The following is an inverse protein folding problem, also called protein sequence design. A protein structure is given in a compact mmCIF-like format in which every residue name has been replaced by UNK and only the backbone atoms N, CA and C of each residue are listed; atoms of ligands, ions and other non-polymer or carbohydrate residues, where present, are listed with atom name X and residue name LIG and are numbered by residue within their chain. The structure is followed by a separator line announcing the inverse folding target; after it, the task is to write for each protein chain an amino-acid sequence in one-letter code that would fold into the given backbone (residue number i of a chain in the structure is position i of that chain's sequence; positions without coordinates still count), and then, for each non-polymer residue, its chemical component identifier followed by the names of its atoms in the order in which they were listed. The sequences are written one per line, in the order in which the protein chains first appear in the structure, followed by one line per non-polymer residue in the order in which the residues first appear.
data_IF_397968633679
#
_entry.id   IF_397968633679
#
_cell.length_a   1.000
_cell.length_b   1.000
_cell.length_c   1.000
_cell.angle_alpha   90.00
_cell.angle_beta   90.00
_cell.angle_gamma   90.00
#
_symmetry.space_group_name_H-M   'P 1'
#
loop_
_entity.id
_entity.type
_entity.pdbx_description
1 polymer ?
#
# COMPACT_ATOMS: atom_id res chain seq x y z
N UNK A 1 17.73 1.59 -23.01
CA UNK A 1 18.59 2.70 -21.59
C UNK A 1 17.99 3.99 -21.96
N UNK A 2 18.18 4.71 -22.80
CA UNK A 2 17.94 6.08 -23.39
C UNK A 2 16.43 6.75 -22.91
N UNK A 3 15.35 5.85 -23.04
CA UNK A 3 14.05 6.96 -22.51
C UNK A 3 14.53 6.72 -21.12
N UNK A 4 14.76 5.82 -20.38
CA UNK A 4 14.62 5.54 -18.48
C UNK A 4 15.50 6.80 -18.23
N UNK A 5 16.82 6.97 -18.85
CA UNK A 5 18.04 7.92 -18.01
C UNK A 5 17.14 9.13 -18.61
N UNK A 6 16.70 9.41 -19.86
CA UNK A 6 15.89 10.44 -20.16
C UNK A 6 14.78 11.05 -19.21
N UNK A 7 13.56 9.97 -19.11
CA UNK A 7 12.44 10.00 -17.97
C UNK A 7 13.64 10.31 -16.34
N UNK A 8 14.23 9.70 -16.05
CA UNK A 8 15.06 9.97 -14.51
C UNK A 8 16.48 10.20 -14.24
N UNK A 9 16.39 11.62 -14.51
CA UNK A 9 17.94 12.67 -14.76
C UNK A 9 18.67 11.92 -13.62
N UNK A 10 18.50 11.88 -12.36
CA UNK A 10 18.81 10.94 -11.24
C UNK A 10 19.14 9.72 -11.06
N UNK A 11 19.30 8.80 -12.42
CA UNK A 11 19.76 7.87 -12.56
C UNK A 11 20.78 7.86 -12.94
N UNK A 12 21.48 9.08 -13.72
CA UNK A 12 22.28 9.61 -14.26
C UNK A 12 23.87 9.56 -13.00
N UNK A 13 23.77 10.02 -12.37
CA UNK A 13 24.76 9.77 -10.87
C UNK A 13 25.20 8.10 -10.78
N UNK A 14 26.68 8.17 -11.15
CA UNK A 14 27.38 7.40 -10.85
C UNK A 14 27.66 6.81 -9.14
N UNK A 15 27.60 7.64 -8.51
CA UNK A 15 27.34 7.70 -7.05
C UNK A 15 26.28 6.85 -6.58
N UNK A 16 24.81 7.05 -7.06
CA UNK A 16 23.80 5.99 -6.62
C UNK A 16 22.96 5.02 -7.69
N UNK A 17 23.59 4.93 -8.93
CA UNK A 17 23.13 4.10 -9.93
C UNK A 17 24.03 3.42 -11.10
N UNK A 18 24.50 2.16 -11.01
CA UNK A 18 24.79 1.70 -12.45
C UNK A 18 24.14 1.16 -13.07
N UNK A 19 24.35 0.82 -14.21
CA UNK A 19 24.28 0.05 -15.21
C UNK A 19 24.52 -1.32 -15.68
N UNK A 20 23.85 -2.49 -15.45
CA UNK A 20 25.27 -3.57 -16.41
C UNK A 20 23.82 -4.35 -18.00
N UNK A 21 24.47 -4.59 -18.34
CA UNK A 21 23.44 -5.86 -19.24
C UNK A 21 24.07 -6.67 -19.34
N UNK A 22 23.39 -7.91 -19.54
CA UNK A 22 23.07 -9.60 -19.56
C UNK A 22 24.32 -9.80 -20.87
N UNK A 23 23.84 -9.49 -21.62
CA UNK A 23 24.37 -9.47 -23.22
C UNK A 23 25.64 -8.77 -23.45
N UNK A 24 25.57 -7.56 -23.15
CA UNK A 24 27.25 -7.18 -23.01
C UNK A 24 28.09 -7.56 -21.95
N UNK A 25 27.91 -8.43 -20.72
CA UNK A 25 29.08 -8.76 -19.93
C UNK A 25 29.25 -10.62 -20.51
N UNK A 26 28.94 -10.80 -21.31
CA UNK A 26 28.73 -12.54 -21.82
C UNK A 26 28.27 -13.37 -20.95
N UNK A 27 26.89 -12.57 -20.67
CA UNK A 27 26.08 -13.74 -19.69
C UNK A 27 26.04 -14.01 -18.42
N UNK A 28 24.80 -14.32 -17.91
CA UNK A 28 24.64 -14.27 -16.26
C UNK A 28 25.53 -14.25 -15.29
N UNK A 29 25.98 -15.32 -15.42
CA UNK A 29 27.65 -15.77 -14.07
C UNK A 29 28.58 -14.39 -14.64
N UNK A 30 29.46 -14.16 -15.56
CA UNK A 30 30.10 -12.82 -16.06
C UNK A 30 29.05 -11.44 -15.38
N UNK A 31 28.16 -11.53 -15.84
CA UNK A 31 26.80 -9.99 -14.98
C UNK A 31 27.06 -10.47 -13.71
N UNK A 32 27.07 -11.20 -12.81
CA UNK A 32 27.32 -11.28 -11.50
C UNK A 32 28.30 -10.97 -10.85
N UNK A 33 29.51 -11.75 -11.39
CA UNK A 33 30.71 -11.32 -10.98
C UNK A 33 31.09 -10.08 -11.37
N UNK A 34 30.69 -9.35 -12.55
CA UNK A 34 31.13 -7.83 -12.39
C UNK A 34 29.99 -6.68 -11.85
N UNK A 35 28.89 -7.76 -11.34
CA UNK A 35 27.69 -6.62 -10.47
C UNK A 35 28.92 -6.53 -8.83
N UNK A 36 29.07 -7.21 -8.02
CA UNK A 36 29.69 -7.51 -7.24
C UNK A 36 30.64 -6.38 -6.45
N UNK A 37 31.64 -6.03 -7.28
CA UNK A 37 32.52 -5.23 -7.00
C UNK A 37 31.55 -3.29 -6.68
N UNK A 38 30.61 -3.47 -7.93
CA UNK A 38 30.16 -2.15 -8.36
C UNK A 38 28.99 -2.26 -7.00
N UNK A 39 28.43 -3.29 -6.65
CA UNK A 39 27.09 -3.62 -5.69
C UNK A 39 28.18 -3.27 -4.24
N UNK A 40 29.44 -3.17 -4.23
CA UNK A 40 30.11 -3.23 -2.50
C UNK A 40 30.11 -1.23 -2.73
N UNK A 41 30.53 -0.65 -3.61
CA UNK A 41 30.32 0.54 -3.97
C UNK A 41 29.21 1.56 -3.66
N UNK A 42 28.18 1.02 -4.46
CA UNK A 42 27.00 1.57 -3.73
C UNK A 42 26.49 1.00 -2.24
N UNK A 43 26.27 -0.01 -1.89
CA UNK A 43 26.47 -0.34 -0.41
C UNK A 43 27.33 0.71 0.46
N UNK A 44 28.83 0.63 0.11
CA UNK A 44 29.40 1.85 0.77
C UNK A 44 28.58 3.02 1.06
N UNK A 45 28.00 3.65 -0.02
CA UNK A 45 27.45 5.17 -0.03
C UNK A 45 26.88 4.97 0.75
N UNK A 46 25.25 3.66 0.46
CA UNK A 46 24.09 3.95 1.23
C UNK A 46 24.35 3.40 2.68
N UNK A 47 25.74 2.82 3.03
CA UNK A 47 25.80 3.48 4.52
C UNK A 47 26.37 4.19 5.27
N UNK A 48 26.47 5.02 4.48
CA UNK A 48 26.66 6.48 4.78
C UNK A 48 25.61 7.29 5.53
N UNK A 49 24.30 6.84 4.70
CA UNK A 49 22.82 7.51 4.96
C UNK A 49 23.16 7.33 6.39
N UNK A 50 22.91 8.44 7.55
CA UNK A 50 22.17 8.34 8.83
C UNK A 50 20.46 8.95 8.91
N UNK A 51 19.90 8.38 9.87
CA UNK A 51 18.90 8.98 10.39
C UNK A 51 18.43 10.58 10.68
N UNK A 52 17.71 11.55 10.55
CA UNK A 52 18.02 12.60 11.16
C UNK A 52 16.12 12.65 11.53
N UNK A 53 16.05 13.71 12.09
CA UNK A 53 14.36 13.94 12.85
C UNK A 53 13.76 14.66 11.25
N UNK A 54 12.53 14.02 10.89
CA UNK A 54 12.08 15.02 9.92
C UNK A 54 10.42 14.70 10.37
N UNK A 55 9.64 15.78 9.86
CA UNK A 55 8.75 16.12 10.22
C UNK A 55 7.49 15.04 10.01
N UNK A 56 6.29 14.51 10.66
CA UNK A 56 5.33 13.66 10.27
C UNK A 56 4.98 13.79 8.67
N UNK A 57 4.85 15.45 8.42
CA UNK A 57 4.37 15.30 6.52
C UNK A 57 5.46 14.94 5.59
N UNK A 58 6.00 14.22 5.73
CA UNK A 58 7.39 13.55 4.91
C UNK A 58 6.79 11.59 4.36
N UNK A 59 5.87 11.55 5.73
CA UNK A 59 4.83 10.58 5.58
C UNK A 59 4.35 9.68 4.56
N UNK A 60 4.46 9.03 3.65
CA UNK A 60 3.39 8.33 2.48
C UNK A 60 2.60 7.19 2.51
N UNK A 61 1.35 6.69 3.12
CA UNK A 61 1.48 5.72 3.62
C UNK A 61 0.66 4.71 2.56
N UNK A 62 0.78 3.68 2.03
CA UNK A 62 -0.28 2.63 1.04
C UNK A 62 -0.77 1.98 1.98
N UNK A 63 -2.21 2.54 1.71
CA UNK A 63 -3.39 1.54 2.81
C UNK A 63 -3.82 0.80 1.90
N UNK A 64 -3.69 -1.07 2.01
CA UNK A 64 -3.67 -1.91 1.20
C UNK A 64 -4.77 -2.72 2.44
N UNK A 65 -5.46 -4.00 1.40
CA UNK A 65 -6.24 -5.13 2.04
C UNK A 65 -6.25 -6.15 1.22
N UNK A 66 -5.72 -7.49 1.78
CA UNK A 66 -5.66 -8.57 1.02
C UNK A 66 -5.86 -9.83 2.13
N UNK A 67 -7.03 -11.03 1.78
CA UNK A 67 -7.47 -11.79 2.73
C UNK A 67 -8.83 -11.41 3.36
N UNK A 68 -9.36 -10.72 3.41
CA UNK A 68 -10.14 -9.66 3.96
C UNK A 68 -11.35 -10.54 3.92
N UNK A 69 -11.69 -10.64 5.76
CA UNK A 69 -13.17 -11.14 6.34
C UNK A 69 -14.37 -10.52 6.40
N UNK A 70 -15.41 -11.27 7.14
CA UNK A 70 -16.22 -10.23 7.57
C UNK A 70 -16.40 -9.29 8.71
N UNK A 71 -14.83 -9.18 9.43
CA UNK A 71 -14.88 -8.47 10.26
C UNK A 71 -13.78 -7.02 9.97
N UNK A 72 -13.19 -7.28 8.52
CA UNK A 72 -12.12 -6.62 7.99
C UNK A 72 -13.10 -5.21 8.16
N UNK A 73 -14.17 -4.81 7.58
CA UNK A 73 -15.21 -3.98 7.37
C UNK A 73 -15.31 -3.06 8.82
N UNK A 74 -15.21 -3.55 10.11
CA UNK A 74 -15.90 -3.09 10.95
C UNK A 74 -14.53 -2.97 12.20
N UNK A 75 -13.46 -3.14 11.92
CA UNK A 75 -12.31 -3.36 12.75
C UNK A 75 -10.94 -2.65 12.33
N UNK A 76 -10.13 -3.61 11.49
CA UNK A 76 -9.00 -3.49 11.19
C UNK A 76 -8.84 -1.83 9.75
N UNK A 77 -9.98 -1.80 9.31
CA UNK A 77 -10.29 -1.21 8.19
C UNK A 77 -10.80 0.30 8.40
N UNK A 78 -11.74 0.95 9.28
CA UNK A 78 -11.82 1.60 10.15
C UNK A 78 -11.15 2.41 10.98
N UNK A 79 -10.29 1.74 11.73
CA UNK A 79 -9.21 1.88 12.47
C UNK A 79 -8.19 2.70 11.73
N UNK A 80 -7.76 1.73 11.07
CA UNK A 80 -6.48 2.04 9.65
C UNK A 80 -7.07 3.68 8.88
N UNK A 81 -8.32 3.81 8.67
CA UNK A 81 -9.11 5.30 8.52
C UNK A 81 -9.16 6.26 9.43
N UNK A 82 -9.09 5.83 10.87
CA UNK A 82 -8.14 6.94 12.26
C UNK A 82 -7.34 7.77 12.13
N UNK A 83 -6.00 6.14 11.33
CA UNK A 83 -4.77 6.42 11.12
C UNK A 83 -4.11 7.29 10.15
N UNK A 84 -5.07 6.84 9.18
CA UNK A 84 -4.98 7.52 8.01
C UNK A 84 -5.03 9.39 8.00
N UNK A 85 -6.44 9.71 8.93
CA UNK A 85 -6.87 10.85 9.15
C UNK A 85 -5.69 11.81 10.04
N UNK A 86 -5.12 10.75 11.15
CA UNK A 86 -4.51 11.58 11.50
C UNK A 86 -2.81 11.27 11.10
N UNK A 87 -2.62 10.63 10.16
CA UNK A 87 -1.24 10.95 8.97
C UNK A 87 -1.87 12.11 8.23
N UNK A 88 -3.21 12.72 7.57
CA UNK A 88 -3.49 13.33 6.64
C UNK A 88 -3.44 14.65 7.62
N UNK A 89 -3.84 14.83 8.89
CA UNK A 89 -3.66 15.76 10.32
C UNK A 89 -2.51 16.89 10.09
N UNK A 90 -1.20 15.80 9.89
CA UNK A 90 -0.01 16.30 10.05
C UNK A 90 0.31 16.77 8.87
N UNK A 91 -0.28 16.64 7.83
CA UNK A 91 0.65 17.30 6.36
C UNK A 91 1.00 15.88 5.49
N UNK A 92 0.83 14.82 6.11
CA UNK A 92 1.30 13.85 5.32
C UNK A 92 0.39 12.92 4.08
N UNK A 93 0.44 11.69 3.19
CA UNK A 93 0.00 11.43 2.40
C UNK A 93 -0.98 10.30 2.62
N UNK A 94 -2.00 9.22 2.13
CA UNK A 94 -2.31 8.53 2.39
C UNK A 94 -2.45 8.04 1.04
N UNK A 95 -2.38 7.27 0.88
CA UNK A 95 -2.87 6.09 -0.98
C UNK A 95 -4.01 5.12 -0.72
N UNK A 96 -4.87 5.79 -1.19
CA UNK A 96 -5.99 4.28 -1.49
C UNK A 96 -5.69 4.17 -2.96
N UNK A 97 -6.16 2.90 -2.94
CA UNK A 97 -6.15 1.94 -4.24
C UNK A 97 -7.12 0.72 -4.06
N UNK A 98 -6.76 -0.23 -5.93
CA UNK A 98 -7.65 -1.55 -5.69
C UNK A 98 -8.60 -0.97 -6.50
N UNK A 99 -8.92 -0.05 -7.56
CA UNK A 99 -10.32 0.47 -8.36
C UNK A 99 -11.44 -0.63 -8.19
N UNK A 100 -10.97 -1.80 -8.48
CA UNK A 100 -12.04 -2.62 -8.39
C UNK A 100 -13.29 -2.80 -6.97
N UNK A 101 -12.07 -2.70 -6.13
CA UNK A 101 -11.97 -3.19 -4.81
C UNK A 101 -13.14 -1.42 -4.59
N UNK A 102 -13.53 -0.42 -4.82
CA UNK A 102 -14.18 0.43 -4.21
C UNK A 102 -15.44 0.58 -5.20
N UNK A 103 -16.10 -0.38 -5.95
CA UNK A 103 -16.74 -0.74 -6.86
C UNK A 103 -18.05 -0.66 -6.23
N UNK A 104 -19.42 0.19 -6.28
CA UNK A 104 -20.44 0.73 -5.70
C UNK A 104 -20.68 1.28 -4.65
N UNK A 105 -19.01 1.68 -3.80
CA UNK A 105 -18.85 2.54 -2.71
C UNK A 105 -18.60 3.79 -3.20
N UNK A 106 -18.27 4.00 -4.43
CA UNK A 106 -17.30 5.60 -4.98
C UNK A 106 -17.87 6.61 -4.65
N UNK A 107 -19.32 6.92 -4.25
CA UNK A 107 -19.92 7.81 -3.63
C UNK A 107 -19.31 7.83 -2.46
N UNK A 108 -18.79 7.38 -1.58
CA UNK A 108 -18.34 8.05 -0.11
C UNK A 108 -17.14 8.45 -0.63
N UNK A 109 -16.23 8.88 -1.43
CA UNK A 109 -15.24 9.07 -1.64
C UNK A 109 -15.11 10.30 -2.38
N UNK A 110 -16.42 10.48 -3.95
CA UNK A 110 -16.98 11.41 -4.50
C UNK A 110 -17.69 12.45 -3.52
N UNK A 111 -18.51 12.23 -2.52
CA UNK A 111 -19.09 12.98 -1.44
C UNK A 111 -18.14 13.90 -0.80
N UNK A 112 -16.72 13.74 -0.89
CA UNK A 112 -16.05 14.40 -0.03
C UNK A 112 -14.83 14.82 -0.83
N UNK A 113 -15.12 15.08 -2.35
CA UNK A 113 -13.63 15.28 -3.49
C UNK A 113 -14.48 16.96 -3.61
N UNK A 114 -13.59 17.36 -4.68
CA UNK A 114 -14.58 18.83 -5.74
C UNK A 114 -14.94 17.92 -6.60
N UNK A 115 -15.65 18.48 -7.18
CA UNK A 115 -16.59 18.18 -8.65
C UNK A 115 -15.52 17.33 -9.75
N UNK A 116 -14.54 18.14 -9.82
CA UNK A 116 -13.46 17.57 -10.56
C UNK A 116 -12.19 16.00 -10.22
N UNK A 117 -12.07 16.15 -9.21
CA UNK A 117 -11.68 15.17 -8.49
C UNK A 117 -12.47 14.47 -8.22
N UNK A 118 -13.56 14.12 -8.34
CA UNK A 118 -14.55 13.31 -8.16
C UNK A 118 -15.01 12.58 -9.53
N UNK A 119 -14.56 13.44 -10.52
CA UNK A 119 -15.05 13.29 -12.29
C UNK A 119 -13.74 12.15 -12.51
N UNK A 120 -12.60 12.73 -12.10
CA UNK A 120 -11.48 11.65 -12.09
C UNK A 120 -11.50 10.51 -11.71
N UNK A 121 -12.08 10.30 -10.64
CA UNK A 121 -12.44 8.99 -9.98
C UNK A 121 -13.61 8.11 -10.80
N UNK A 122 -14.46 8.88 -11.21
CA UNK A 122 -15.08 7.96 -11.86
C UNK A 122 -14.67 7.88 -13.59
N UNK A 123 -14.01 8.66 -13.84
CA UNK A 123 -13.29 8.54 -15.67
C UNK A 123 -12.66 7.15 -15.26
N UNK A 124 -12.05 6.15 -13.91
CA UNK A 124 -11.48 5.38 -13.17
C UNK A 124 -12.28 4.09 -13.25
N UNK A 125 -13.72 4.44 -13.08
CA UNK A 125 -14.57 3.15 -12.83
C UNK A 125 -15.02 2.90 -13.58
N UNK A 126 -15.37 3.71 -14.64
CA UNK A 126 -16.01 3.59 -16.00
C UNK A 126 -14.87 3.01 -17.30
N UNK A 127 -13.69 3.46 -17.06
CA UNK A 127 -12.52 3.02 -17.60
C UNK A 127 -12.48 1.37 -17.16
N UNK A 128 -12.33 0.81 -15.83
CA UNK A 128 -12.65 -0.66 -15.81
C UNK A 128 -13.79 -1.40 -15.92
N UNK A 129 -15.01 -0.60 -15.60
CA UNK A 129 -16.49 -1.43 -16.63
C UNK A 129 -16.11 -1.73 -18.06
N UNK A 130 -15.30 -0.64 -18.92
CA UNK A 130 -15.14 -1.18 -20.45
C UNK A 130 -14.37 -2.23 -20.52
N UNK A 131 -13.37 -2.15 -19.72
CA UNK A 131 -11.62 -3.01 -19.64
C UNK A 131 -12.95 -4.21 -19.37
N UNK A 132 -13.04 -4.63 -18.19
CA UNK A 132 -14.05 -6.30 -17.64
C UNK A 132 -14.96 -6.26 -19.20
N UNK A 133 -15.95 -5.53 -19.69
CA UNK A 133 -16.45 -5.85 -20.79
C UNK A 133 -16.34 -6.33 -21.70
N UNK A 134 -14.74 -5.69 -22.40
CA UNK A 134 -14.16 -6.28 -23.79
C UNK A 134 -13.64 -7.83 -23.63
N UNK A 135 -13.52 -8.28 -22.38
CA UNK A 135 -13.38 -9.77 -21.71
C UNK A 135 -14.53 -10.49 -21.31
N UNK A 136 -15.37 -10.14 -21.73
CA UNK A 136 -16.60 -10.85 -21.32
C UNK A 136 -16.98 -11.09 -19.53
N UNK A 137 -16.42 -10.17 -19.22
CA UNK A 137 -16.17 -9.95 -17.76
C UNK A 137 -17.10 -8.74 -16.95
N UNK A 138 -17.21 -8.28 -16.03
CA UNK A 138 -17.91 -7.41 -15.31
C UNK A 138 -16.70 -7.14 -13.59
N UNK A 139 -17.50 -5.65 -12.94
CA UNK A 139 -16.84 -5.68 -12.49
C UNK A 139 -17.65 -6.21 -10.59
N UNK A 140 -18.42 -6.79 -10.72
CA UNK A 140 -19.29 -7.50 -9.90
C UNK A 140 -18.63 -9.01 -9.51
N UNK A 141 -17.04 -9.21 -9.34
CA UNK A 141 -16.42 -9.96 -9.52
C UNK A 141 -15.90 -10.62 -7.83
N UNK A 142 -15.86 -9.68 -6.90
CA UNK A 142 -16.01 -9.54 -5.49
C UNK A 142 -16.84 -9.84 -4.58
N UNK A 143 -16.49 -10.56 -3.58
CA UNK A 143 -15.30 -10.96 -2.96
C UNK A 143 -14.77 -11.96 -3.23
N UNK A 144 -13.59 -12.67 -3.55
CA UNK A 144 -13.04 -14.52 -4.10
C UNK A 144 -13.40 -14.69 -3.08
N UNK A 145 -13.63 -16.24 -3.77
CA UNK A 145 -14.28 -17.19 -2.83
C UNK A 145 -13.35 -17.37 -1.38
N UNK A 146 -12.00 -17.09 -1.24
CA UNK A 146 -11.35 -16.98 0.19
C UNK A 146 -11.92 -15.76 1.20
N UNK A 147 -12.42 -15.01 -0.03
CA UNK A 147 -13.01 -14.05 1.22
C UNK A 147 -14.50 -14.55 2.05
N UNK A 148 -15.03 -14.84 1.00
CA UNK A 148 -16.76 -15.51 0.88
C UNK A 148 -16.28 -16.37 2.24
N UNK A 149 -15.59 -17.51 2.05
CA UNK A 149 -15.01 -18.65 3.50
C UNK A 149 -14.94 -17.59 5.15
N UNK A 150 -14.38 -16.17 4.42
CA UNK A 150 -14.13 -15.59 5.81
C UNK A 150 -15.28 -14.30 5.84
N UNK A 151 -16.21 -14.93 5.73
CA UNK A 151 -18.01 -14.20 5.90
C UNK A 151 -17.96 -12.76 5.17
N UNK A 152 -17.62 -12.56 4.15
CA UNK A 152 -17.87 -11.50 3.08
C UNK A 152 -19.12 -12.02 2.24
N UNK A 153 -20.23 -10.90 2.24
CA UNK A 153 -20.94 -11.80 1.03
C UNK A 153 -21.39 -11.11 -0.29
N UNK A 154 -21.29 -9.32 -0.50
CA UNK A 154 -21.30 -8.94 -1.57
C UNK A 154 -20.29 -7.86 -1.91
N UNK A 155 -20.31 -7.81 -2.82
CA UNK A 155 -19.35 -6.54 -3.68
C UNK A 155 -19.06 -5.70 -2.83
N UNK A 156 -20.53 -4.70 -2.35
CA UNK A 156 -20.96 -3.50 -2.04
C UNK A 156 -20.43 -4.35 -0.26
N UNK A 157 -20.53 -4.81 0.22
CA UNK A 157 -20.04 -4.80 1.94
C UNK A 157 -18.17 -5.05 1.39
N UNK A 158 -17.26 -5.67 1.08
CA UNK A 158 -16.32 -5.67 0.50
C UNK A 158 -15.86 -4.11 0.34
N UNK A 159 -16.52 -3.41 -0.55
CA UNK A 159 -16.44 -2.45 -1.25
C UNK A 159 -15.97 -1.26 0.12
N UNK A 160 -17.36 -1.21 0.62
CA UNK A 160 -17.59 -0.50 1.80
C UNK A 160 -16.66 -0.40 2.83
N UNK A 161 -16.09 -1.54 3.44
CA UNK A 161 -14.87 -2.07 4.10
C UNK A 161 -13.69 -1.21 3.87
N UNK A 162 -13.04 -1.42 2.44
CA UNK A 162 -11.66 -1.36 1.76
C UNK A 162 -12.11 0.59 1.60
N UNK A 163 -13.38 1.40 1.22
CA UNK A 163 -13.30 2.54 1.18
C UNK A 163 -12.94 3.31 2.74
N UNK A 164 -13.12 2.52 3.58
CA UNK A 164 -13.01 2.98 5.35
C UNK A 164 -11.60 3.07 5.79
N UNK A 165 -10.78 2.41 4.87
CA UNK A 165 -9.25 2.70 5.24
C UNK A 165 -8.91 4.09 4.90
N UNK A 166 -9.88 4.65 4.17
CA UNK A 166 -9.13 6.24 3.70
C UNK A 166 -9.50 7.02 4.80
N UNK A 167 -10.27 6.89 5.54
CA UNK A 167 -10.64 7.54 7.20
C UNK A 167 -11.89 9.01 6.52
N UNK A 168 -11.78 9.64 6.79
CA UNK A 168 -12.73 10.85 6.99
C UNK A 168 -12.50 12.52 5.93
N UNK A 169 -11.44 12.04 5.64
CA UNK A 169 -10.55 12.94 5.43
C UNK A 169 -10.78 13.52 3.38
N UNK A 170 -11.23 14.82 3.06
CA UNK A 170 -11.42 15.14 1.80
C UNK A 170 -10.36 14.24 0.57
N UNK A 171 -11.03 13.54 -0.37
CA UNK A 171 -10.25 12.88 -1.11
C UNK A 171 -9.75 14.43 -2.39
N UNK A 172 -8.32 14.71 -2.05
CA UNK A 172 -7.67 15.81 -2.78
C UNK A 172 -7.02 15.93 -4.14
N UNK A 173 -6.75 14.28 -4.81
CA UNK A 173 -6.70 14.17 -6.01
C UNK A 173 -6.89 12.49 -6.25
N UNK A 174 -6.62 12.54 -7.74
CA UNK A 174 -7.16 10.50 -8.22
C UNK A 174 -5.72 10.72 -8.94
N UNK A 175 -4.81 9.29 -8.89
CA UNK A 175 -3.85 9.45 -9.85
C UNK A 175 -4.08 8.22 -10.64
N UNK A 176 -3.20 8.17 -11.79
CA UNK A 176 -2.81 7.21 -12.66
C UNK A 176 -2.34 5.99 -11.81
N UNK A 177 -2.03 4.60 -12.27
CA UNK A 177 -1.45 3.49 -11.64
C UNK A 177 0.36 3.96 -12.00
N UNK A 178 0.85 4.01 -10.57
CA UNK A 178 2.33 4.46 -10.49
C UNK A 178 3.18 5.69 -10.83
N UNK A 179 1.56 7.11 -10.82
CA UNK A 179 2.06 8.41 -11.03
C UNK A 179 2.56 9.14 -9.88
N UNK A 180 4.13 10.28 -9.92
CA UNK A 180 4.58 10.12 -8.67
C UNK A 180 3.55 11.31 -7.67
N UNK A 181 3.05 10.61 -6.87
CA UNK A 181 2.23 11.58 -5.97
C UNK A 181 3.06 13.00 -5.65
N UNK A 182 2.30 14.15 -5.85
CA UNK A 182 2.81 15.45 -5.55
C UNK A 182 2.05 16.10 -4.67
N UNK A 183 0.53 15.88 -4.48
CA UNK A 183 -0.11 16.49 -3.50
C UNK A 183 -0.32 15.91 -2.09
N UNK A 184 0.07 16.44 -1.20
CA UNK A 184 -0.44 16.10 0.38
C UNK A 184 -2.12 15.53 0.17
N UNK A 185 -2.18 14.87 1.49
CA UNK A 185 -3.63 14.82 2.48
C UNK A 185 -4.52 13.27 1.81
N UNK A 186 -4.96 12.93 1.85
CA UNK A 186 -6.10 11.33 1.34
C UNK A 186 -6.02 11.52 -0.33
N UNK A 187 -5.42 10.51 -0.56
CA UNK A 187 -5.39 10.32 -2.52
C UNK A 187 -5.80 9.45 -2.97
N UNK A 188 -6.73 8.77 -3.86
CA UNK A 188 -6.54 7.62 -4.88
C UNK A 188 -5.59 7.32 -5.62
N UNK A 189 -4.84 6.06 -6.25
CA UNK A 189 -4.60 5.62 -7.06
C UNK A 189 -5.34 4.74 -7.96
N UNK A 190 -5.23 4.51 -9.23
CA UNK A 190 -5.76 3.71 -10.18
C UNK A 190 -4.89 2.44 -9.84
N UNK A 191 -5.52 0.65 -9.85
CA UNK A 191 -4.99 -0.55 -9.86
C UNK A 191 -6.03 -1.23 -10.07
N UNK A 192 -5.09 -2.11 -10.38
CA UNK A 192 -6.40 -3.59 -10.22
C UNK A 192 -6.38 -3.90 -8.75
N UNK A 193 -7.41 -4.55 -8.35
CA UNK A 193 -7.74 -5.26 -7.45
C UNK A 193 -6.82 -6.72 -6.77
N UNK A 194 -5.03 -6.36 -6.97
CA UNK A 194 -4.33 -7.75 -7.00
C UNK A 194 -3.25 -6.74 -5.93
N UNK A 195 -2.92 -7.51 -4.37
CA UNK A 195 -2.00 -6.96 -3.38
C UNK A 195 -0.80 -6.60 -4.27
N UNK A 196 -0.20 -7.30 -4.83
CA UNK A 196 1.54 -7.41 -4.73
C UNK A 196 0.86 -6.27 -6.24
N UNK A 197 0.72 -6.14 -7.47
CA UNK A 197 0.72 -5.10 -8.40
C UNK A 197 0.30 -3.41 -8.10
N UNK A 198 -0.93 -3.83 -6.85
CA UNK A 198 -1.38 -2.66 -6.58
C UNK A 198 -0.01 -1.64 -5.12
N UNK A 199 0.53 -2.50 -4.72
CA UNK A 199 1.52 -2.09 -3.68
C UNK A 199 2.52 -1.83 -4.55
N UNK A 200 2.92 -2.30 -5.87
CA UNK A 200 4.36 -1.99 -6.52
C UNK A 200 3.44 -0.46 -6.93
N UNK A 201 2.89 -0.31 -7.44
CA UNK A 201 2.32 1.54 -7.81
C UNK A 201 2.29 2.03 -6.88
N UNK A 202 1.79 1.65 -5.36
CA UNK A 202 1.64 3.16 -4.30
C UNK A 202 3.49 3.10 -4.31
N UNK A 203 3.89 2.52 -4.40
CA UNK A 203 5.76 2.36 -4.01
C UNK A 203 6.02 3.62 -5.06
N UNK A 204 5.89 2.59 -6.12
CA UNK A 204 6.66 3.95 -7.37
C UNK A 204 5.71 5.16 -7.63
N UNK A 205 5.07 5.08 -7.08
CA UNK A 205 3.78 6.65 -6.77
C UNK A 205 4.61 7.60 -5.50
N UNK A 206 5.54 6.70 -4.84
CA UNK A 206 5.95 7.77 -3.31
C UNK A 206 5.89 7.03 -2.13
N UNK A 207 4.84 6.31 -2.02
CA UNK A 207 4.70 5.69 -0.82
C UNK A 207 6.03 5.19 0.07
N UNK A 208 6.60 5.24 1.29
CA UNK A 208 7.45 4.64 2.14
C UNK A 208 6.78 4.19 3.10
N UNK A 209 5.86 3.79 3.08
CA UNK A 209 5.28 2.58 3.84
C UNK A 209 3.95 1.86 3.57
N UNK A 210 3.93 0.79 3.86
CA UNK A 210 2.77 0.29 3.61
C UNK A 210 1.82 0.13 4.90
N UNK A 211 0.68 -0.34 5.03
CA UNK A 211 -0.31 -0.52 6.06
C UNK A 211 -1.15 -1.34 5.36
N UNK A 212 -1.21 -2.51 5.68
CA UNK A 212 -1.95 -3.81 5.48
C UNK A 212 -2.58 -4.12 6.32
N UNK A 213 -4.16 -4.43 5.84
CA UNK A 213 -5.38 -5.13 7.04
C UNK A 213 -5.39 -6.65 6.31
N UNK A 214 -5.63 -7.43 7.46
CA UNK A 214 -6.04 -8.71 7.08
C UNK A 214 -7.09 -9.72 7.71
N UNK A 215 -7.89 -10.45 7.57
CA UNK A 215 -8.68 -10.98 8.04
C UNK A 215 -8.45 -13.02 8.44
N UNK A 216 -7.53 -12.91 6.98
CA UNK A 216 -7.35 -14.60 6.92
C UNK A 216 -5.39 -14.63 7.20
N UNK A 217 -4.71 -13.90 7.13
CA UNK A 217 -3.55 -13.54 7.33
C UNK A 217 -2.53 -13.33 6.11
N UNK A 218 -1.68 -12.66 5.98
CA UNK A 218 -0.49 -12.60 5.01
C UNK A 218 0.77 -12.45 5.59
N UNK A 219 1.77 -12.84 4.93
CA UNK A 219 3.10 -12.91 5.27
C UNK A 219 4.07 -11.75 4.13
N UNK A 220 2.87 -11.14 3.29
CA UNK A 220 3.29 -10.10 2.60
C UNK A 220 4.54 -9.43 3.29
N UNK A 221 5.64 -8.82 2.51
CA UNK A 221 6.28 -7.62 3.06
C UNK A 221 6.88 -7.00 1.58
N UNK A 222 7.44 -5.87 1.74
CA UNK A 222 8.58 -5.30 0.52
C UNK A 222 9.50 -4.58 0.83
N UNK A 223 10.34 -4.84 0.48
CA UNK A 223 11.73 -4.72 0.71
C UNK A 223 12.09 -3.13 0.59
N UNK A 224 11.47 -2.40 -0.50
CA UNK A 224 11.76 -0.75 -0.72
C UNK A 224 11.18 -0.26 0.78
N UNK A 225 9.99 -0.93 1.24
CA UNK A 225 9.62 0.11 2.03
C UNK A 225 8.75 -0.62 2.87
N UNK A 226 9.11 -1.06 4.62
CA UNK A 226 7.68 -1.59 5.46
C UNK A 226 6.67 -1.75 5.38
N UNK A 227 5.91 -2.93 5.44
CA UNK A 227 5.05 -3.31 5.38
C UNK A 227 4.51 -3.74 7.03
N UNK A 228 3.65 -2.88 8.07
CA UNK A 228 2.84 -2.50 8.83
C UNK A 228 1.75 -4.03 9.05
N UNK A 229 1.33 -4.91 9.42
CA UNK A 229 0.24 -6.23 9.29
C UNK A 229 -0.70 -5.73 10.57
N UNK A 230 -1.85 -5.97 9.89
CA UNK A 230 -2.83 -5.07 10.80
C UNK A 230 -3.76 -6.45 10.68
N UNK A 231 -4.30 -7.50 12.05
CA UNK A 231 -5.30 -8.15 12.07
C UNK A 231 -7.11 -7.95 12.18
N UNK A 232 -7.90 -8.24 11.41
CA UNK A 232 -8.98 -7.89 11.42
C UNK A 232 -9.45 -8.47 12.58
N UNK A 233 -8.95 -9.79 13.13
CA UNK A 233 -9.88 -10.49 13.86
C UNK A 233 -8.98 -11.41 15.37
N UNK A 234 -8.91 -11.91 16.50
CA UNK A 234 -8.50 -12.46 17.56
C UNK A 234 -8.04 -13.53 16.94
N UNK A 235 -8.69 -14.32 16.11
CA UNK A 235 -8.37 -15.70 16.13
C UNK A 235 -7.32 -15.46 15.02
N UNK A 236 -7.39 -14.94 13.68
CA UNK A 236 -5.96 -14.60 13.10
C UNK A 236 -4.89 -14.07 14.18
N UNK A 237 -5.14 -12.71 14.75
CA UNK A 237 -3.85 -12.84 16.10
C UNK A 237 -3.64 -14.05 16.54
N UNK A 238 -4.34 -14.61 17.21
CA UNK A 238 -3.75 -16.11 18.26
C UNK A 238 -3.16 -17.18 17.05
N UNK A 239 -3.34 -17.33 16.12
CA UNK A 239 -2.68 -18.51 14.68
C UNK A 239 -1.98 -17.78 14.46
N UNK A 240 -1.36 -16.10 13.97
CA UNK A 240 -0.32 -15.66 13.23
C UNK A 240 0.36 -14.52 13.99
N UNK A 241 0.07 -14.57 15.28
CA UNK A 241 0.66 -13.34 15.81
C UNK A 241 2.03 -13.13 16.01
N UNK A 242 3.31 -14.15 15.02
CA UNK A 242 4.25 -13.76 14.87
C UNK A 242 4.75 -12.91 13.43
N UNK A 243 3.20 -13.20 12.58
CA UNK A 243 3.27 -12.42 11.63
C UNK A 243 2.78 -10.96 11.45
N UNK A 244 1.56 -11.00 12.33
CA UNK A 244 1.09 -9.52 12.73
C UNK A 244 1.27 -8.80 13.05
N UNK A 245 1.34 -7.24 13.10
CA UNK A 245 2.24 -6.64 14.01
C UNK A 245 1.13 -5.75 15.19
N UNK A 246 -0.23 -5.55 14.51
CA UNK A 246 -1.29 -5.19 15.52
C UNK A 246 -2.57 -5.95 15.65
N UNK A 247 -3.06 -6.00 16.60
CA UNK A 247 -4.51 -6.93 16.95
C UNK A 247 -5.81 -6.03 16.82
N UNK A 248 -6.10 -5.95 15.70
CA UNK A 248 -7.19 -4.76 15.49
C UNK A 248 -8.82 -5.74 15.98
N UNK A 249 -8.71 -6.97 16.39
CA UNK A 249 -9.96 -7.93 16.62
C UNK A 249 -10.28 -7.47 18.31
N UNK A 250 -9.40 -6.89 18.77
CA UNK A 250 -10.04 -6.43 20.18
C UNK A 250 -10.80 -4.92 20.25
N UNK A 251 -11.40 -4.41 19.19
CA UNK A 251 -12.03 -3.84 18.64
C UNK A 251 -13.18 -4.75 19.69
N UNK A 252 -13.56 -5.40 19.03
CA UNK A 252 -14.77 -6.28 19.00
C UNK A 252 -15.10 -6.86 21.13
N UNK A 253 -13.67 -6.49 21.75
CA UNK A 253 -13.51 -6.48 23.22
C UNK A 253 -13.95 -5.37 23.82
N UNK A 254 -14.41 -4.12 22.59
CA UNK A 254 -14.82 -2.97 23.55
C UNK A 254 -13.32 -1.91 23.37
N UNK A 255 -12.15 -2.37 22.62
CA UNK A 255 -11.45 -0.61 22.66
C UNK A 255 -11.97 -0.42 21.13
N UNK A 256 -11.59 1.05 21.72
CA UNK A 256 -12.51 2.12 20.50
C UNK A 256 -11.80 2.33 19.56
N UNK A 257 -12.56 2.33 18.34
CA UNK A 257 -12.09 2.87 17.20
C UNK A 257 -10.68 3.74 16.84
N UNK A 258 -10.91 5.03 17.69
CA UNK A 258 -10.24 6.33 18.12
C UNK A 258 -8.99 5.65 18.98
N UNK A 259 -8.50 4.69 19.63
CA UNK A 259 -7.21 4.37 20.76
C UNK A 259 -6.97 3.88 19.62
N UNK A 260 -7.65 2.18 18.88
CA UNK A 260 -6.87 1.89 18.11
C UNK A 260 -6.17 2.40 17.04
N UNK A 261 -7.15 3.34 15.98
CA UNK A 261 -6.37 4.20 15.07
C UNK A 261 -5.12 4.93 16.01
N UNK A 262 -4.81 5.77 17.27
CA UNK A 262 -3.98 6.35 17.51
C UNK A 262 -2.74 5.30 17.51
N UNK A 263 -3.10 3.96 18.44
CA UNK A 263 -1.98 3.03 18.43
C UNK A 263 -1.31 2.18 17.22
N UNK A 264 -2.04 2.54 15.93
CA UNK A 264 -1.66 2.11 14.51
C UNK A 264 -1.09 3.31 14.06
N UNK A 265 -1.49 4.45 14.37
CA UNK A 265 -0.62 5.76 14.00
C UNK A 265 0.46 5.46 15.05
N UNK A 266 0.67 5.42 16.15
CA UNK A 266 1.86 5.58 16.52
C UNK A 266 2.90 4.43 16.02
N UNK A 267 2.13 3.43 16.28
CA UNK A 267 3.06 1.97 15.55
C UNK A 267 4.02 2.82 13.98
N UNK A 268 2.89 3.63 13.47
CA UNK A 268 3.48 4.08 11.75
C UNK A 268 4.74 4.92 11.92
N UNK A 269 4.36 5.94 13.18
CA UNK A 269 6.22 6.73 13.50
C UNK A 269 7.11 5.61 14.20
N UNK A 270 6.83 4.84 15.25
CA UNK A 270 7.92 3.76 15.35
C UNK A 270 8.55 3.21 14.01
N UNK A 271 7.80 2.94 13.14
CA UNK A 271 8.82 2.46 12.11
C UNK A 271 8.82 3.50 11.47
N UNK A 272 8.81 4.17 11.05
CA UNK A 272 9.13 5.54 10.37
C UNK A 272 10.49 5.75 10.96
N UNK A 273 10.63 6.10 12.19
CA UNK A 273 11.69 5.89 13.28
C UNK A 273 12.98 4.86 13.47
N UNK A 274 12.78 3.95 12.72
CA UNK A 274 13.61 2.35 12.59
C UNK A 274 12.89 1.31 13.25
N UNK A 275 12.04 1.32 13.88
CA UNK A 275 11.56 0.17 14.43
C UNK A 275 10.92 -1.56 13.40
N UNK A 276 11.85 -2.63 13.26
CA UNK A 276 11.52 -3.22 12.33
C UNK A 276 10.23 -3.66 12.32
N UNK A 277 9.48 -3.94 10.92
CA UNK A 277 7.99 -4.65 11.34
C UNK A 277 8.38 -5.94 11.53
N UNK A 278 7.61 -6.91 11.76
CA UNK A 278 7.55 -8.13 11.65
C UNK A 278 7.81 -8.72 10.05
N UNK A 279 7.49 -8.50 9.07
CA UNK A 279 8.03 -8.98 7.91
C UNK A 279 9.54 -8.42 7.93
N UNK A 280 10.09 -7.61 7.99
CA UNK A 280 11.29 -7.03 8.33
C UNK A 280 12.20 -8.42 9.12
N UNK A 281 11.74 -8.15 10.22
CA UNK A 281 12.38 -8.64 11.23
C UNK A 281 12.90 -10.58 10.97
N UNK A 282 11.46 -11.14 10.11
CA UNK A 282 11.85 -12.10 9.30
C UNK A 282 12.16 -12.26 7.92
N UNK A 283 12.39 -11.21 7.45
CA UNK A 283 13.20 -11.28 5.94
C UNK A 283 12.51 -11.67 4.64
N UNK A 284 11.44 -11.12 5.06
CA UNK A 284 10.12 -11.51 3.81
C UNK A 284 10.43 -10.39 3.20
N UNK A 285 9.26 -10.14 1.85
CA UNK A 285 8.97 -9.14 0.47
C UNK A 285 10.73 -9.30 -0.51
N UNK A 286 10.87 -10.29 -0.64
CA UNK A 286 12.30 -10.56 -1.88
C UNK A 286 11.38 -10.83 -3.24
N UNK A 287 10.19 -11.31 -3.09
CA UNK A 287 9.56 -11.90 -3.97
C UNK A 287 7.72 -10.75 -4.59
N UNK A 288 7.52 -10.10 -3.64
CA UNK A 288 5.87 -9.56 -3.77
C UNK A 288 6.06 -8.70 -4.72
N UNK A 289 7.21 -7.78 -5.43
CA UNK A 289 7.06 -6.96 -6.26
C UNK A 289 6.60 -7.45 -7.55
N UNK A 290 6.05 -6.49 -8.25
CA UNK A 290 5.47 -6.83 -9.82
C UNK A 290 5.92 -5.73 -10.65
#
# INVERSE_FOLDING_TARGET
QLPVLQAAPQLKDPAHFRFLSIQNQGGTRATIDAARPVLRELAETANRVRRVAVPASKLVIGLQCGGSDGLSGITANPALGVASDLVVAQGGTTILSETSEIYGAEHLLTGRATPEVAEQLMERIRWWEDYAARFGGNMDNNPSPGNKRGGLTTILEKSLGAVAKGGSAPLTAVYRYADPIRQPGFVFMDSPGYDPCSVTGQVASGANMIVFTTGRGSVSGYRPVPCLKLASNNDLWSRMGEDMDINCGDILDGVSLQDKGAEIYRAILDVASGQPTKSEAQGFGRVEFV
#
